data_IF_510451011905
#
_entry.id   IF_510451011905
#
_cell.length_a   1.000
_cell.length_b   1.000
_cell.length_c   1.000
_cell.angle_alpha   90.00
_cell.angle_beta   90.00
_cell.angle_gamma   90.00
#
_symmetry.space_group_name_H-M   'P 1'
#
loop_
_entity.id
_entity.type
_entity.pdbx_description
1 polymer ?
#
# COMPACT_ATOMS: atom_id res chain seq x y z
N UNK A 1 -17.58 -24.67 -6.99
CA UNK A 1 -16.76 -23.31 -7.10
C UNK A 1 -17.64 -22.22 -6.17
N UNK A 2 -17.39 -21.38 -5.35
CA UNK A 2 -17.82 -20.41 -5.08
C UNK A 2 -18.24 -18.83 -6.45
N UNK A 3 -19.49 -18.64 -6.21
CA UNK A 3 -19.79 -17.63 -7.51
C UNK A 3 -19.52 -16.59 -6.63
N UNK A 4 -18.53 -15.74 -7.11
CA UNK A 4 -17.44 -14.51 -6.94
C UNK A 4 -18.64 -13.26 -7.54
N UNK A 5 -18.82 -12.36 -7.36
CA UNK A 5 -19.56 -11.19 -7.80
C UNK A 5 -18.80 -10.17 -7.05
N UNK A 6 -18.55 -8.95 -8.02
CA UNK A 6 -18.05 -8.09 -7.03
C UNK A 6 -18.92 -6.57 -7.32
N UNK A 7 -19.39 -5.96 -6.54
CA UNK A 7 -19.76 -4.74 -6.68
C UNK A 7 -19.25 -3.81 -6.17
N UNK A 8 -18.77 -2.93 -7.56
CA UNK A 8 -17.86 -1.83 -7.29
C UNK A 8 -18.29 -0.82 -6.68
N UNK A 9 -19.25 -0.55 -7.09
CA UNK A 9 -20.22 1.02 -6.74
C UNK A 9 -20.29 0.80 -5.29
N UNK A 10 -21.17 -0.56 -4.92
CA UNK A 10 -21.73 -0.76 -3.44
C UNK A 10 -20.27 -0.54 -2.62
N UNK A 11 -19.42 -1.11 -3.13
CA UNK A 11 -18.19 -1.62 -2.19
C UNK A 11 -17.82 -0.21 -1.84
N UNK A 12 -17.20 0.49 -2.93
CA UNK A 12 -16.74 2.07 -3.24
C UNK A 12 -17.72 3.21 -2.08
N UNK A 13 -18.89 2.62 -2.25
CA UNK A 13 -19.98 3.98 -1.27
C UNK A 13 -19.40 2.90 0.42
N UNK A 14 -19.62 1.79 0.74
CA UNK A 14 -19.14 0.75 1.64
C UNK A 14 -17.86 1.59 2.45
N UNK A 15 -16.60 1.62 1.56
CA UNK A 15 -15.54 1.96 1.69
C UNK A 15 -15.24 3.74 2.16
N UNK A 16 -16.20 4.18 1.89
CA UNK A 16 -16.37 5.63 1.90
C UNK A 16 -17.09 5.81 3.26
N UNK A 17 -17.62 5.48 3.79
CA UNK A 17 -18.44 5.44 5.18
C UNK A 17 -17.87 4.99 5.89
N UNK A 18 -16.69 3.53 5.75
CA UNK A 18 -15.87 2.99 6.55
C UNK A 18 -14.95 4.12 7.08
N UNK A 19 -14.44 4.69 6.01
CA UNK A 19 -13.34 5.82 6.14
C UNK A 19 -13.73 7.18 6.91
N UNK A 20 -15.30 7.37 6.98
CA UNK A 20 -15.50 8.06 7.92
C UNK A 20 -15.71 8.04 9.37
N UNK A 21 -16.38 6.65 9.46
CA UNK A 21 -16.70 5.88 10.75
C UNK A 21 -15.00 5.70 11.56
N UNK A 22 -14.04 5.64 10.90
CA UNK A 22 -12.83 5.48 11.07
C UNK A 22 -12.69 6.45 12.08
N UNK A 23 -12.46 7.76 10.84
CA UNK A 23 -12.12 9.36 11.45
C UNK A 23 -13.11 9.74 12.70
N UNK A 24 -14.25 9.47 12.91
CA UNK A 24 -14.97 9.85 13.70
C UNK A 24 -14.70 9.12 14.97
N UNK A 25 -14.08 8.20 15.14
CA UNK A 25 -13.88 7.63 15.88
C UNK A 25 -12.21 7.47 16.59
N UNK A 26 -11.07 7.35 15.76
CA UNK A 26 -10.53 7.38 15.83
C UNK A 26 -9.21 8.53 15.88
N UNK A 27 -9.57 9.77 15.26
CA UNK A 27 -9.20 11.10 14.24
C UNK A 27 -10.04 11.79 14.32
N UNK A 28 -11.03 12.45 15.37
CA UNK A 28 -11.99 13.36 15.00
C UNK A 28 -11.31 14.61 14.49
N UNK A 29 -11.24 15.39 13.28
CA UNK A 29 -10.50 16.33 13.00
C UNK A 29 -9.32 15.85 12.08
N UNK A 30 -8.61 14.77 12.37
CA UNK A 30 -7.44 14.79 11.69
C UNK A 30 -7.43 14.44 10.02
N UNK A 31 -6.31 14.84 9.23
CA UNK A 31 -6.11 14.65 8.11
C UNK A 31 -5.66 12.80 8.04
N UNK A 32 -5.96 12.47 6.62
CA UNK A 32 -5.97 11.39 5.68
C UNK A 32 -3.99 11.95 5.37
N UNK A 33 -3.34 11.50 5.93
CA UNK A 33 -1.92 11.23 4.94
C UNK A 33 -1.40 10.17 4.32
N UNK A 34 -1.35 10.35 2.96
CA UNK A 34 -1.30 9.48 1.82
C UNK A 34 0.37 9.67 1.62
N UNK A 35 0.68 8.48 1.45
CA UNK A 35 1.85 8.42 0.51
C UNK A 35 1.36 8.13 -1.09
N UNK A 36 1.45 9.44 -2.15
CA UNK A 36 1.17 9.48 -3.36
C UNK A 36 2.75 8.95 -4.29
N UNK A 37 2.58 7.40 -4.76
CA UNK A 37 3.62 6.79 -5.80
C UNK A 37 3.06 7.58 -6.98
N UNK A 38 1.64 8.19 -7.23
CA UNK A 38 1.60 8.08 -8.58
C UNK A 38 0.93 6.61 -9.40
N UNK A 39 1.40 5.55 -8.58
CA UNK A 39 0.35 3.68 -8.95
C UNK A 39 -1.24 3.90 -8.58
N UNK A 40 -1.75 3.41 -8.99
CA UNK A 40 -3.42 3.03 -8.84
C UNK A 40 -4.15 2.91 -7.65
N UNK A 41 -2.99 2.30 -6.46
CA UNK A 41 -3.40 2.05 -5.22
C UNK A 41 -3.35 3.28 -4.26
N UNK A 42 -2.18 3.66 -4.53
CA UNK A 42 -2.42 5.43 -3.73
C UNK A 42 -3.38 6.55 -4.31
N UNK A 43 -3.61 6.34 -5.46
CA UNK A 43 -4.72 7.27 -6.24
C UNK A 43 -5.62 6.69 -5.96
N UNK A 44 -6.30 5.73 -5.70
CA UNK A 44 -7.69 5.27 -5.39
C UNK A 44 -8.24 5.24 -3.82
N UNK A 45 -6.96 5.06 -3.18
CA UNK A 45 -7.01 5.81 -1.66
C UNK A 45 -7.00 7.09 -1.24
N UNK A 46 -6.35 7.91 -2.00
CA UNK A 46 -6.41 9.30 -1.77
C UNK A 46 -8.02 9.56 -2.05
N UNK A 47 -8.19 9.34 -3.64
CA UNK A 47 -9.59 9.38 -3.95
C UNK A 47 -11.18 9.34 -3.21
N UNK A 48 -10.66 8.03 -2.59
CA UNK A 48 -11.62 7.53 -1.49
C UNK A 48 -11.62 8.77 -0.01
N UNK A 49 -10.31 8.79 0.34
CA UNK A 49 -10.18 9.76 1.31
C UNK A 49 -10.69 10.99 0.76
N UNK A 50 -10.57 11.77 -0.46
CA UNK A 50 -11.31 12.98 -0.59
C UNK A 50 -12.74 13.04 -0.57
N UNK A 51 -13.24 11.92 -1.20
CA UNK A 51 -14.84 11.53 -0.97
C UNK A 51 -15.77 11.59 0.49
N UNK A 52 -14.67 10.58 1.33
CA UNK A 52 -15.24 10.89 2.80
C UNK A 52 -14.92 12.17 3.98
N UNK A 53 -13.74 12.86 3.52
CA UNK A 53 -13.17 13.47 4.48
C UNK A 53 -13.30 15.18 3.93
N UNK A 54 -13.25 15.23 2.51
CA UNK A 54 -13.25 16.24 1.55
C UNK A 54 -11.62 16.41 1.39
N UNK A 55 -11.57 17.10 0.42
CA UNK A 55 -9.92 17.21 -0.31
C UNK A 55 -9.18 18.18 1.01
N UNK A 56 -9.78 18.93 1.91
CA UNK A 56 -9.00 19.88 2.04
C UNK A 56 -8.41 19.19 3.73
N UNK A 57 -8.77 18.22 4.17
CA UNK A 57 -8.25 17.35 4.88
C UNK A 57 -7.73 15.88 4.58
N UNK A 58 -7.41 16.09 3.26
CA UNK A 58 -6.38 14.96 2.75
C UNK A 58 -5.19 15.22 2.56
N UNK A 59 -4.16 14.76 2.62
CA UNK A 59 -2.37 15.25 2.40
C UNK A 59 -1.79 14.21 1.54
N UNK A 60 -1.26 14.64 0.59
CA UNK A 60 -0.25 13.79 -0.10
C UNK A 60 1.22 13.56 0.67
N UNK A 61 1.85 12.88 0.17
CA UNK A 61 3.02 13.06 0.19
C UNK A 61 4.28 12.56 -0.44
N UNK A 62 5.04 12.99 -1.50
CA UNK A 62 5.49 12.38 -2.78
C UNK A 62 6.71 12.33 -1.79
N UNK A 63 7.27 10.66 -2.43
CA UNK A 63 8.67 10.72 -1.52
C UNK A 63 9.81 10.10 -2.54
N UNK A 64 10.18 11.05 -3.68
CA UNK A 64 10.91 10.25 -4.98
C UNK A 64 12.57 10.03 -3.96
N UNK A 65 13.24 8.58 -4.35
CA UNK A 65 14.36 8.50 -4.12
C UNK A 65 15.57 8.79 -5.28
N UNK A 66 15.94 10.12 -5.07
CA UNK A 66 16.96 10.65 -5.76
C UNK A 66 16.57 11.36 -6.97
N UNK A 67 16.71 11.11 -8.23
CA UNK A 67 16.04 11.86 -9.38
C UNK A 67 15.22 10.02 -9.75
N UNK A 68 14.01 10.37 -10.04
CA UNK A 68 12.84 9.59 -10.06
C UNK A 68 12.03 9.74 -11.31
N UNK A 69 12.34 9.37 -12.53
CA UNK A 69 11.47 9.38 -13.89
C UNK A 69 10.44 9.82 -13.78
N UNK A 70 9.64 8.82 -12.84
CA UNK A 70 7.93 8.39 -12.73
C UNK A 70 7.33 9.74 -11.80
N UNK A 71 8.09 10.47 -11.24
CA UNK A 71 7.10 11.59 -10.17
C UNK A 71 6.42 12.19 -10.64
N UNK A 72 6.29 12.65 -11.86
CA UNK A 72 5.72 13.63 -12.17
C UNK A 72 4.04 12.99 -12.53
N UNK A 73 3.68 11.83 -12.62
CA UNK A 73 2.48 11.20 -12.42
C UNK A 73 1.84 11.01 -11.00
N UNK A 74 2.93 11.34 -9.90
CA UNK A 74 2.44 11.48 -9.04
C UNK A 74 2.27 12.85 -8.84
N UNK A 75 2.79 13.78 -9.26
CA UNK A 75 2.88 15.21 -8.94
C UNK A 75 0.96 15.49 -9.85
N UNK A 76 1.12 14.97 -11.19
CA UNK A 76 -0.55 15.12 -11.50
C UNK A 76 -1.40 14.15 -11.29
N UNK A 77 -1.22 13.12 -9.85
CA UNK A 77 -2.43 12.41 -9.15
C UNK A 77 -2.88 14.14 -8.15
N UNK A 78 -1.74 14.54 -7.46
CA UNK A 78 -2.19 15.68 -6.46
C UNK A 78 -2.66 16.83 -6.64
N UNK A 79 -2.56 17.39 -8.06
CA UNK A 79 -2.93 18.57 -8.76
C UNK A 79 -4.15 17.94 -9.25
N UNK A 80 -4.70 16.86 -10.20
CA UNK A 80 -5.78 16.50 -10.16
C UNK A 80 -6.87 16.08 -9.01
N UNK A 81 -6.72 15.63 -7.88
CA UNK A 81 -7.10 15.52 -6.47
C UNK A 81 -7.00 16.82 -5.93
N UNK A 82 -6.25 17.98 -6.62
CA UNK A 82 -6.82 19.09 -5.75
C UNK A 82 -6.59 19.25 -4.28
N UNK A 83 -5.52 18.54 -3.89
CA UNK A 83 -5.19 18.10 -2.16
C UNK A 83 -3.26 18.91 -1.69
N UNK A 84 -3.81 19.30 -0.73
CA UNK A 84 -2.46 19.63 -0.03
C UNK A 84 -1.37 18.74 -0.48
N UNK A 85 -0.28 18.96 -0.58
CA UNK A 85 0.84 17.94 -0.95
C UNK A 85 2.13 18.39 -0.35
N UNK A 86 3.00 17.68 0.21
CA UNK A 86 4.92 17.92 0.08
C UNK A 86 5.55 16.79 -0.92
N UNK A 87 6.44 17.16 -0.94
CA UNK A 87 7.55 16.75 -1.74
C UNK A 87 8.54 16.69 -0.95
N UNK A 88 9.27 14.91 -0.58
CA UNK A 88 10.38 15.27 0.77
C UNK A 88 11.17 13.53 -0.08
N UNK A 89 12.23 14.24 -0.69
CA UNK A 89 13.22 13.52 -1.10
C UNK A 89 14.01 12.55 -0.18
N UNK A 90 14.16 11.10 -0.42
CA UNK A 90 14.42 10.60 0.90
C UNK A 90 15.84 9.82 0.42
N UNK A 91 16.41 10.33 -0.92
CA UNK A 91 17.40 9.51 -1.32
C UNK A 91 18.81 9.74 0.11
N UNK A 92 18.91 10.89 -0.23
CA UNK A 92 19.70 11.53 1.04
C UNK A 92 19.76 10.55 2.31
N UNK A 93 18.52 10.45 2.68
CA UNK A 93 18.55 9.56 3.88
C UNK A 93 18.54 8.45 3.97
N UNK A 94 18.34 8.01 2.35
CA UNK A 94 18.87 6.13 2.69
C UNK A 94 20.28 5.90 2.87
N UNK A 95 20.74 7.08 1.28
CA UNK A 95 22.06 6.52 1.18
C UNK A 95 22.99 6.96 2.83
N UNK A 96 22.83 8.03 3.78
CA UNK A 96 23.25 8.22 4.89
C UNK A 96 23.09 6.96 5.87
N UNK A 97 22.20 6.28 5.96
CA UNK A 97 21.71 4.96 6.90
C UNK A 97 22.68 4.06 6.42
N UNK A 98 22.53 3.48 5.09
CA UNK A 98 23.81 2.60 4.82
C UNK A 98 24.80 3.08 5.12
N UNK A 99 25.40 4.35 5.06
CA UNK A 99 26.52 4.18 4.97
C UNK A 99 26.91 4.62 6.62
N UNK A 100 25.97 4.99 7.35
CA UNK A 100 26.29 4.70 8.95
C UNK A 100 26.37 3.33 9.64
N UNK A 101 25.35 2.70 8.62
CA UNK A 101 25.42 1.00 9.12
C UNK A 101 26.86 0.28 8.70
N UNK A 102 27.48 1.07 7.65
CA UNK A 102 28.93 0.45 7.15
C UNK A 102 29.79 0.88 7.73
N UNK A 103 29.64 2.52 8.35
CA UNK A 103 30.91 2.43 9.21
C UNK A 103 30.36 1.83 10.77
N UNK A 104 29.59 1.55 10.98
CA UNK A 104 29.29 0.70 12.20
C UNK A 104 29.43 -0.87 11.92
N UNK A 105 30.40 -1.33 11.05
CA UNK A 105 30.72 -2.57 10.63
C UNK A 105 29.66 -3.67 10.46
N UNK A 106 28.49 -3.08 9.39
CA UNK A 106 27.44 -3.59 9.13
C UNK A 106 27.70 -4.07 7.22
N UNK A 107 27.63 -5.45 6.61
CA UNK A 107 27.53 -5.41 5.52
C UNK A 107 26.19 -5.48 5.32
N UNK A 108 25.73 -4.50 4.32
CA UNK A 108 24.13 -4.35 3.39
C UNK A 108 23.76 -5.38 2.68
N UNK A 109 22.98 -6.23 3.40
CA UNK A 109 22.49 -7.29 2.02
C UNK A 109 21.79 -6.53 0.62
N UNK A 110 21.48 -7.42 -0.01
CA UNK A 110 20.56 -6.81 -0.87
C UNK A 110 19.33 -6.27 -0.39
N UNK A 111 18.45 -7.36 0.07
CA UNK A 111 17.44 -7.11 0.97
C UNK A 111 17.13 -6.11 1.96
N UNK A 112 18.41 -5.54 2.76
CA UNK A 112 18.33 -4.52 3.30
C UNK A 112 18.11 -2.90 2.42
N UNK A 113 18.93 -2.97 1.40
CA UNK A 113 18.84 -1.82 0.17
C UNK A 113 17.60 -1.63 -0.29
N UNK A 114 17.50 -3.03 -0.65
CA UNK A 114 15.62 -3.11 -1.31
C UNK A 114 14.57 -2.36 -0.82
N UNK A 115 14.65 -2.96 0.30
CA UNK A 115 13.51 -2.57 1.97
C UNK A 115 13.60 -1.40 2.46
N UNK A 116 14.72 -0.64 2.79
CA UNK A 116 15.02 0.69 3.60
C UNK A 116 14.52 1.45 2.96
N UNK A 117 14.33 1.59 1.78
CA UNK A 117 13.71 2.84 1.11
C UNK A 117 11.93 2.74 1.67
N UNK A 118 11.24 1.40 1.88
CA UNK A 118 10.25 1.83 1.77
C UNK A 118 9.77 1.98 3.73
N UNK A 119 10.95 1.59 4.49
CA UNK A 119 10.65 2.05 5.82
C UNK A 119 11.17 3.62 6.31
N UNK A 120 11.93 3.72 5.13
CA UNK A 120 12.10 5.60 5.39
C UNK A 120 10.70 6.47 4.91
N UNK A 121 10.62 5.40 3.77
CA UNK A 121 9.08 6.27 3.18
C UNK A 121 8.33 6.27 4.57
N UNK A 122 8.07 5.51 5.05
CA UNK A 122 7.08 5.26 6.48
C UNK A 122 7.42 6.17 7.71
N UNK A 123 8.43 6.09 7.86
CA UNK A 123 9.25 7.13 8.99
C UNK A 123 8.51 8.16 8.51
N UNK A 124 9.03 9.09 7.51
CA UNK A 124 8.64 10.13 6.73
C UNK A 124 6.89 10.55 6.73
N UNK A 125 6.46 9.55 6.67
CA UNK A 125 4.92 9.44 6.75
C UNK A 125 4.42 10.14 7.66
N UNK A 126 4.81 9.27 9.13
CA UNK A 126 4.92 8.92 10.31
C UNK A 126 5.07 10.57 11.08
N UNK A 127 6.38 11.26 10.06
CA UNK A 127 6.93 12.38 10.61
C UNK A 127 5.81 13.97 10.23
N UNK A 128 5.45 14.10 8.81
CA UNK A 128 4.09 14.19 8.50
C UNK A 128 3.23 13.91 9.10
N UNK A 129 2.62 13.31 9.42
CA UNK A 129 1.51 12.58 9.63
C UNK A 129 0.89 13.49 11.71
N UNK A 130 2.26 13.35 12.34
CA UNK A 130 2.44 14.54 13.52
C UNK A 130 2.76 15.38 13.40
N UNK A 131 2.92 16.29 12.35
CA UNK A 131 3.44 17.29 12.47
C UNK A 131 1.95 18.20 11.57
N UNK A 132 0.63 17.55 10.84
CA UNK A 132 -0.09 17.67 10.12
C UNK A 132 -1.29 17.11 10.90
N UNK A 133 -1.83 16.69 12.30
CA UNK A 133 -2.27 16.27 12.66
C UNK A 133 -3.08 15.07 11.74
N UNK A 134 -2.79 13.86 11.58
CA UNK A 134 -2.82 13.01 10.69
C UNK A 134 -2.96 11.63 10.98
N UNK A 135 -3.40 10.50 10.38
CA UNK A 135 -3.62 9.65 10.33
C UNK A 135 -2.91 8.81 8.73
N UNK A 136 -1.66 7.94 9.29
CA UNK A 136 -1.27 7.48 8.14
C UNK A 136 -2.44 6.55 7.22
N UNK A 137 -2.20 6.65 6.16
CA UNK A 137 -2.65 5.17 5.41
C UNK A 137 -1.55 3.91 4.83
N UNK A 138 -2.11 2.99 4.98
CA UNK A 138 -1.55 1.73 4.50
C UNK A 138 -1.97 1.45 3.01
N UNK A 139 -1.30 1.43 2.06
CA UNK A 139 -2.21 1.38 0.51
C UNK A 139 -2.10 -0.20 0.36
N UNK A 140 -1.68 -0.57 0.79
CA UNK A 140 -1.23 -1.95 0.41
C UNK A 140 -2.87 -2.98 -0.43
N UNK A 141 -2.79 -3.38 -1.65
CA UNK A 141 -4.13 -4.38 -1.34
C UNK A 141 -4.14 -5.95 -1.34
N UNK A 142 -5.01 -6.65 -1.12
CA UNK A 142 -5.15 -7.63 -0.78
C UNK A 142 -4.48 -8.86 -1.62
N UNK A 143 -4.24 -8.70 -2.81
CA UNK A 143 -2.91 -9.30 -3.36
C UNK A 143 -1.80 -8.98 -3.50
N UNK A 144 -0.92 -7.77 -3.20
CA UNK A 144 -0.01 -7.62 -2.75
C UNK A 144 0.13 -8.25 -1.05
N UNK A 145 -0.77 -8.46 -0.03
CA UNK A 145 -0.73 -8.75 1.08
C UNK A 145 -0.88 -10.62 1.22
N UNK A 146 -1.50 -11.44 0.03
CA UNK A 146 -1.51 -12.54 -0.35
C UNK A 146 -0.29 -13.33 -0.19
N UNK A 147 0.36 -12.45 -0.96
CA UNK A 147 1.96 -13.22 -1.72
C UNK A 147 3.22 -12.78 -0.77
N UNK A 148 2.66 -11.52 -0.05
CA UNK A 148 3.69 -10.86 0.77
C UNK A 148 4.55 -9.89 -0.02
N UNK A 149 4.04 -9.58 -0.57
CA UNK A 149 4.81 -8.62 -1.61
C UNK A 149 4.82 -7.03 -1.01
N UNK A 150 5.43 -6.78 -0.02
CA UNK A 150 5.21 -6.20 0.93
C UNK A 150 6.18 -6.11 2.03
N UNK A 151 6.79 -4.91 2.42
CA UNK A 151 7.87 -4.53 3.48
C UNK A 151 7.48 -4.38 5.08
N UNK A 152 7.28 -5.47 6.06
CA UNK A 152 7.26 -5.33 7.21
C UNK A 152 7.57 -3.41 7.59
N UNK A 153 7.25 -2.92 8.23
CA UNK A 153 7.88 -1.69 8.39
C UNK A 153 8.22 -0.53 8.06
N UNK A 154 7.67 -1.09 5.98
CA UNK A 154 7.56 -0.34 6.10
C UNK A 154 5.52 0.18 5.00
N UNK A 155 5.83 0.12 3.70
CA UNK A 155 4.39 0.04 2.90
C UNK A 155 3.36 -1.41 3.25
N UNK A 156 3.99 -1.72 4.26
CA UNK A 156 2.57 -2.77 5.23
C UNK A 156 2.33 -2.34 6.21
N UNK A 157 2.85 -1.06 6.50
CA UNK A 157 2.25 -0.64 7.83
C UNK A 157 1.15 0.59 7.45
N UNK A 158 0.85 1.08 8.33
CA UNK A 158 -0.14 2.16 8.83
C UNK A 158 -1.34 2.04 9.66
N UNK A 159 -1.87 2.90 9.74
CA UNK A 159 -3.15 3.49 11.23
C UNK A 159 -4.36 3.15 10.32
N UNK A 160 -4.64 3.08 9.08
CA UNK A 160 -5.85 2.35 8.62
C UNK A 160 -5.63 1.98 7.21
N UNK A 161 -6.34 1.23 6.51
CA UNK A 161 -6.03 0.66 5.48
C UNK A 161 -7.74 -0.07 4.28
N UNK A 162 -7.48 1.29 3.34
CA UNK A 162 -9.16 1.12 2.87
C UNK A 162 -9.16 0.24 1.83
N UNK A 163 -7.59 -0.85 1.54
CA UNK A 163 -7.71 -1.20 0.15
C UNK A 163 -7.51 -3.03 0.40
N UNK A 164 -7.04 -2.85 1.91
CA UNK A 164 -6.26 -4.26 2.47
C UNK A 164 -6.99 -5.20 2.08
N UNK A 165 -8.52 -5.63 1.82
CA UNK A 165 -9.14 -6.81 1.75
C UNK A 165 -9.75 -6.56 0.00
N UNK A 166 -9.20 -5.91 -1.58
CA UNK A 166 -9.45 -5.94 -2.05
C UNK A 166 -8.17 -6.47 -2.86
N UNK A 167 -8.82 -6.93 -3.82
CA UNK A 167 -7.69 -7.56 -4.80
C UNK A 167 -7.45 -6.06 -6.03
N UNK A 168 -5.98 -6.21 -6.54
CA UNK A 168 -5.71 -5.28 -7.91
C UNK A 168 -6.78 -5.17 -8.68
N UNK A 169 -7.91 -6.21 -9.40
CA UNK A 169 -8.57 -6.11 -10.56
C UNK A 169 -9.98 -5.46 -9.80
N UNK A 170 -10.49 -5.56 -7.85
CA UNK A 170 -11.28 -4.74 -7.77
C UNK A 170 -10.97 -3.01 -7.18
N UNK A 171 -9.44 -3.19 -6.98
CA UNK A 171 -9.40 -2.02 -6.65
C UNK A 171 -9.54 -1.00 -7.95
N UNK A 172 -8.88 -1.78 -9.54
CA UNK A 172 -9.09 -0.70 -10.65
C UNK A 172 -10.26 -0.83 -10.96
N UNK A 173 -11.74 -1.34 -10.45
CA UNK A 173 -12.77 -1.30 -11.02
C UNK A 173 -13.23 -0.56 -9.82
N UNK A 174 -12.49 0.28 -8.77
CA UNK A 174 -13.02 1.30 -7.96
C UNK A 174 -12.66 2.48 -8.48
N UNK A 175 -11.19 2.23 -9.20
CA UNK A 175 -11.01 3.72 -9.36
C UNK A 175 -11.57 4.38 -10.59
N UNK A 176 -12.34 3.59 -11.71
CA UNK A 176 -13.44 3.71 -12.26
C UNK A 176 -14.99 4.31 -11.62
N UNK A 177 -15.54 3.45 -10.81
CA UNK A 177 -16.42 4.03 -10.08
C UNK A 177 -16.13 5.63 -9.62
N UNK A 178 -14.81 5.91 -9.12
CA UNK A 178 -14.29 7.01 -8.32
C UNK A 178 -14.46 7.99 -9.81
N UNK A 179 -14.67 7.64 -11.10
CA UNK A 179 -13.71 8.45 -12.10
C UNK A 179 -12.74 9.25 -12.62
N UNK A 180 -11.99 8.76 -12.06
CA UNK A 180 -10.45 8.65 -12.04
C UNK A 180 -10.02 8.74 -13.40
N UNK A 181 -9.06 9.11 -14.02
CA UNK A 181 -8.46 8.79 -15.44
C UNK A 181 -7.83 7.78 -15.75
N UNK A 182 -8.23 7.07 -16.97
CA UNK A 182 -7.56 5.92 -17.28
C UNK A 182 -6.03 5.37 -17.05
N UNK A 183 -5.38 6.57 -17.24
CA UNK A 183 -3.52 6.79 -16.91
C UNK A 183 -3.28 6.59 -15.46
N UNK A 184 -4.38 7.12 -14.48
CA UNK A 184 -3.68 6.76 -13.63
C UNK A 184 -3.91 5.28 -13.06
N UNK A 185 -5.23 4.62 -13.39
CA UNK A 185 -5.87 3.25 -13.17
C UNK A 185 -4.69 2.28 -13.80
N UNK A 186 -4.74 2.24 -14.89
CA UNK A 186 -3.68 1.27 -15.57
C UNK A 186 -2.07 1.62 -15.79
N UNK A 187 -1.35 2.73 -15.43
CA UNK A 187 0.04 2.19 -14.90
C UNK A 187 0.18 0.85 -14.58
N UNK A 188 1.14 0.07 -15.32
CA UNK A 188 1.56 -1.21 -14.74
C UNK A 188 2.68 -0.85 -13.46
N UNK A 189 2.06 -1.44 -12.62
CA UNK A 189 3.29 -1.51 -11.00
C UNK A 189 4.20 -1.82 -11.77
N UNK A 190 5.46 -0.66 -11.04
CA UNK A 190 6.76 -1.23 -10.82
C UNK A 190 7.62 -1.04 -9.94
N UNK A 191 8.53 -1.88 -9.31
CA UNK A 191 9.75 -1.78 -8.67
C UNK A 191 10.35 -0.59 -7.93
N UNK A 192 10.41 0.35 -9.45
CA UNK A 192 11.11 1.60 -9.13
C UNK A 192 12.37 1.45 -9.39
N UNK A 193 12.77 0.33 -9.32
CA UNK A 193 14.62 -0.17 -9.45
C UNK A 193 15.07 -0.41 -10.22
N UNK A 194 14.62 -1.97 -10.57
CA UNK A 194 14.65 -2.81 -11.72
C UNK A 194 14.49 -2.29 -13.54
N UNK A 195 13.34 -1.27 -13.38
CA UNK A 195 12.50 -1.37 -15.06
C UNK A 195 11.82 -2.26 -14.59
N UNK A 196 11.40 -3.47 -14.11
CA UNK A 196 10.53 -4.31 -14.69
C UNK A 196 9.48 -4.56 -13.44
N UNK A 197 8.22 -4.95 -14.27
CA UNK A 197 7.18 -5.24 -13.33
C UNK A 197 6.91 -6.04 -12.25
N UNK A 198 5.66 -5.53 -11.60
CA UNK A 198 5.79 -7.00 -10.89
C UNK A 198 5.29 -8.22 -11.00
N UNK A 199 4.37 -8.16 -11.85
CA UNK A 199 4.27 -9.20 -12.85
C UNK A 199 5.29 -10.09 -13.33
N UNK A 200 5.80 -9.17 -13.91
CA UNK A 200 7.87 -9.95 -14.13
C UNK A 200 8.59 -10.72 -13.15
N UNK A 201 8.21 -10.09 -11.96
CA UNK A 201 8.95 -10.58 -10.92
C UNK A 201 8.39 -11.64 -10.27
N UNK A 202 7.36 -12.03 -10.20
CA UNK A 202 6.85 -13.10 -9.68
C UNK A 202 5.94 -14.08 -10.57
N UNK A 203 6.33 -14.00 -11.99
CA UNK A 203 6.25 -14.67 -13.17
C UNK A 203 4.64 -15.35 -13.23
N UNK A 204 3.54 -14.26 -12.78
CA UNK A 204 1.97 -14.35 -12.93
C UNK A 204 1.57 -13.58 -12.91
N UNK A 205 0.62 -13.28 -13.44
CA UNK A 205 -0.64 -12.03 -13.38
C UNK A 205 -1.51 -12.08 -12.31
N UNK A 206 -1.94 -10.63 -11.73
CA UNK A 206 -2.75 -9.86 -10.79
C UNK A 206 -4.10 -11.32 -11.37
N UNK A 207 -4.26 -10.60 -12.91
CA UNK A 207 -5.84 -11.10 -12.97
C UNK A 207 -6.13 -12.90 -12.51
N UNK A 208 -4.78 -13.45 -13.01
CA UNK A 208 -4.96 -15.26 -12.70
C UNK A 208 -5.05 -15.18 -10.64
N UNK A 209 -3.92 -14.38 -10.24
CA UNK A 209 -3.88 -14.34 -8.31
C UNK A 209 -4.85 -13.74 -7.88
N UNK A 210 -5.83 -12.71 -8.82
CA UNK A 210 -7.07 -12.22 -8.11
C UNK A 210 -8.26 -12.96 -8.04
N UNK A 211 -8.25 -14.24 -9.35
CA UNK A 211 -9.13 -15.17 -9.80
C UNK A 211 -8.95 -16.43 -8.40
N UNK A 212 -7.39 -16.86 -8.67
CA UNK A 212 -7.37 -18.00 -7.43
C UNK A 212 -7.78 -17.60 -6.13
N UNK A 213 -7.29 -16.67 -5.83
CA UNK A 213 -7.91 -15.62 -4.01
C UNK A 213 -9.16 -15.71 -4.16
N UNK A 214 -10.29 -15.37 -5.02
CA UNK A 214 -11.58 -15.35 -4.89
C UNK A 214 -11.89 -16.56 -5.25
N UNK A 215 -11.92 -17.31 -6.12
CA UNK A 215 -12.83 -18.52 -6.29
C UNK A 215 -12.05 -20.11 -5.75
N UNK A 216 -10.65 -19.90 -5.84
CA UNK A 216 -9.73 -20.97 -5.58
C UNK A 216 -10.19 -21.36 -7.05
N UNK A 217 -10.06 -21.38 -8.05
CA UNK A 217 -9.92 -21.88 -9.51
C UNK A 217 -8.55 -21.12 -10.30
N UNK A 218 -7.77 -22.72 -10.27
CA UNK A 218 -6.33 -21.92 -11.22
C UNK A 218 -6.50 -22.44 -12.62
N UNK A 219 -7.54 -22.45 -13.24
CA UNK A 219 -7.60 -22.40 -15.09
C UNK A 219 -6.65 -23.93 -15.50
N UNK A 220 -6.56 -24.89 -14.45
CA UNK A 220 -5.74 -26.41 -14.94
C UNK A 220 -3.94 -25.79 -14.65
N UNK A 221 -3.30 -24.36 -14.20
CA UNK A 221 -2.39 -24.21 -14.04
C UNK A 221 -2.08 -24.65 -12.67
N UNK A 222 -1.59 -25.80 -12.71
CA UNK A 222 -0.99 -26.37 -11.24
C UNK A 222 0.21 -25.81 -11.10
N UNK A 223 1.07 -25.45 -11.50
CA UNK A 223 2.44 -25.11 -11.30
C UNK A 223 2.61 -23.78 -10.76
N UNK A 224 1.51 -22.26 -11.60
CA UNK A 224 1.44 -21.17 -10.91
C UNK A 224 0.40 -21.51 -9.60
N UNK A 225 -0.54 -22.12 -9.56
CA UNK A 225 -1.22 -22.36 -8.02
C UNK A 225 -0.18 -22.58 -6.97
N UNK A 226 0.68 -23.63 -7.17
CA UNK A 226 1.48 -23.77 -5.94
C UNK A 226 2.59 -22.98 -5.83
N UNK A 227 3.18 -22.11 -6.42
CA UNK A 227 3.60 -20.89 -6.62
C UNK A 227 3.69 -20.24 -5.67
N UNK A 228 2.37 -19.68 -6.35
CA UNK A 228 1.35 -18.31 -5.35
C UNK A 228 1.05 -19.12 -3.78
N UNK A 229 0.87 -20.47 -3.81
CA UNK A 229 0.25 -21.23 -2.61
C UNK A 229 1.88 -20.86 -1.52
N UNK A 230 2.96 -21.73 -1.78
CA UNK A 230 4.49 -21.34 -1.76
C UNK A 230 4.46 -19.83 -0.74
N UNK A 231 4.46 -18.63 -1.60
CA UNK A 231 4.78 -17.71 -1.94
C UNK A 231 3.81 -17.21 -0.34
N UNK A 232 2.90 -17.21 -0.66
CA UNK A 232 1.66 -17.20 0.65
C UNK A 232 1.85 -17.52 1.91
N UNK A 233 2.76 -19.09 1.85
CA UNK A 233 2.51 -19.59 3.11
C UNK A 233 3.85 -19.21 3.86
N UNK A 234 4.77 -18.65 3.06
CA UNK A 234 6.72 -17.86 2.98
C UNK A 234 6.12 -16.72 4.09
N UNK A 235 5.15 -16.11 3.90
CA UNK A 235 4.63 -14.35 3.65
C UNK A 235 3.75 -14.28 4.99
N UNK A 236 3.18 -15.66 5.39
CA UNK A 236 1.73 -15.33 5.84
C UNK A 236 1.77 -14.30 7.41
N UNK A 237 3.16 -14.42 7.87
CA UNK A 237 3.64 -14.05 9.21
C UNK A 237 3.53 -12.52 9.05
N UNK A 238 3.76 -11.79 7.72
CA UNK A 238 3.68 -10.84 7.52
C UNK A 238 2.15 -10.07 7.56
N UNK A 239 1.31 -10.76 7.85
CA UNK A 239 -0.51 -10.17 7.93
C UNK A 239 -0.88 -10.33 9.29
N UNK A 240 0.16 -11.46 10.37
CA UNK A 240 -0.47 -11.75 11.03
C UNK A 240 -0.08 -10.39 12.75
N UNK A 241 -0.68 -10.50 13.28
CA UNK A 241 -0.95 -9.41 14.55
C UNK A 241 1.46 -9.61 15.18
N UNK A 242 1.76 -9.00 15.92
CA UNK A 242 2.73 -8.90 16.38
C UNK A 242 2.72 -10.32 17.71
N UNK A 243 2.91 -11.23 17.49
CA UNK A 243 3.34 -12.87 18.80
C UNK A 243 3.59 -11.75 19.84
N UNK A 244 2.53 -12.15 20.94
CA UNK A 244 2.83 -11.63 22.57
C UNK A 244 3.01 -12.60 23.05
N UNK A 245 4.48 -12.73 23.94
CA UNK A 245 4.39 -14.02 24.89
C UNK A 245 3.14 -13.30 26.05
N UNK A 246 2.38 -14.42 26.93
CA UNK A 246 1.39 -14.41 26.99
C UNK A 246 1.57 -15.63 28.54
N UNK A 247 2.36 -14.58 29.75
CA UNK A 247 2.32 -15.30 30.56
C UNK A 247 0.91 -15.71 31.25
N UNK A 248 1.39 -17.14 31.78
CA UNK A 248 0.12 -18.43 32.69
C UNK A 248 -0.43 -17.63 33.47
N UNK A 249 -0.08 -16.46 34.47
CA UNK A 249 -0.41 -15.44 35.56
C UNK A 249 -1.12 -14.47 35.20
N UNK A 250 -1.85 -14.02 34.09
CA UNK A 250 -2.35 -13.17 33.74
C UNK A 250 -3.51 -13.31 32.89
N UNK A 251 -5.05 -13.18 33.42
CA UNK A 251 -6.13 -13.10 33.03
C UNK A 251 -6.60 -12.01 32.63
N UNK A 252 -6.03 -11.64 31.67
CA UNK A 252 -6.32 -10.14 30.37
C UNK A 252 -6.90 -10.68 29.29
N UNK A 253 -8.59 -10.69 30.00
CA UNK A 253 -9.12 -10.43 28.80
C UNK A 253 -9.46 -9.00 27.48
N UNK A 254 -8.73 -9.11 26.61
CA UNK A 254 -9.03 -7.77 25.81
C UNK A 254 -10.06 -7.67 24.83
#
# INVERSE_FOLDING_TARGET
MRKYVFDAKKTKDEIVEWIRNYFRVNGPGCNAIIGISGGKDSTVVAALCCEALGKDRVIGVLMPQGVQDDIDVAREVVKYLDIQSFEINIGETVNKLLQAGRTGGIVDSHQARVNLPARIRMATLFMVSQSMNGRVSNNCNASESYIGWATIGGDAFGQFSPLGKLTVTEVKKIGFELGLPEKFIKKAPSDGLTGKTDEDNFGFTYEFLDHYIRTGDFDNDVETAAKIDKMHDANTFKEMPMPTFNPNCCEWGW
#
